data_IF_485006148781
#
_entry.id   IF_485006148781
#
_cell.length_a   1.000
_cell.length_b   1.000
_cell.length_c   1.000
_cell.angle_alpha   90.00
_cell.angle_beta   90.00
_cell.angle_gamma   90.00
#
_symmetry.space_group_name_H-M   'P 1'
#
loop_
_entity.id
_entity.type
_entity.pdbx_description
1 polymer ?
#
# COMPACT_ATOMS: atom_id res chain seq x y z
N UNK A 1 -6.00 -12.92 32.12
CA UNK A 1 -4.73 -12.04 31.74
C UNK A 1 -5.00 -10.89 30.53
N UNK A 2 -4.75 -9.97 30.74
CA UNK A 2 -5.19 -8.38 29.55
C UNK A 2 -4.01 -8.12 29.20
N UNK A 3 -4.25 -7.61 27.93
CA UNK A 3 -2.55 -6.89 27.29
C UNK A 3 -3.42 -5.79 26.91
N UNK A 4 -2.06 -4.39 26.47
CA UNK A 4 -2.12 -3.24 26.61
C UNK A 4 -0.99 -3.42 25.01
N UNK A 5 -1.14 -2.39 24.01
CA UNK A 5 -0.21 -2.09 23.18
C UNK A 5 -0.30 -0.57 22.72
N UNK A 6 0.65 -0.49 22.49
CA UNK A 6 0.83 1.11 22.19
C UNK A 6 1.79 1.24 20.98
N UNK A 7 1.39 1.96 20.05
CA UNK A 7 2.00 1.62 18.65
C UNK A 7 2.17 3.03 17.93
N UNK A 8 2.85 3.17 16.82
CA UNK A 8 3.44 4.58 16.47
C UNK A 8 3.66 3.76 14.96
N UNK A 9 3.05 4.44 13.82
CA UNK A 9 2.85 4.55 12.43
C UNK A 9 3.53 5.65 11.94
N UNK A 10 4.50 5.79 11.09
CA UNK A 10 4.58 6.81 9.79
C UNK A 10 4.36 6.36 8.51
N UNK A 11 3.68 7.11 7.99
CA UNK A 11 2.93 6.65 6.78
C UNK A 11 3.24 8.25 5.58
N UNK A 12 4.27 7.66 4.53
CA UNK A 12 4.99 8.68 3.79
C UNK A 12 3.82 8.53 1.88
N UNK A 13 2.99 9.25 1.84
CA UNK A 13 2.19 9.30 0.64
C UNK A 13 2.61 9.47 -0.23
N UNK A 14 3.15 9.68 -1.73
CA UNK A 14 3.79 10.27 -2.64
C UNK A 14 2.89 9.84 -3.99
N UNK A 15 3.03 11.15 -4.48
CA UNK A 15 1.93 11.63 -5.95
C UNK A 15 2.42 12.42 -6.64
N UNK A 16 2.88 11.68 -8.07
CA UNK A 16 3.28 11.76 -8.94
C UNK A 16 4.86 12.00 -8.77
N UNK A 17 5.64 10.68 -8.38
CA UNK A 17 7.00 10.52 -7.62
C UNK A 17 6.91 11.19 -6.27
N UNK A 18 7.95 12.31 -6.35
CA UNK A 18 8.09 13.03 -5.17
C UNK A 18 7.45 14.45 -5.07
N UNK A 19 6.54 14.98 -6.27
CA UNK A 19 6.15 16.19 -6.17
C UNK A 19 5.28 17.16 -4.92
N UNK A 20 4.40 15.75 -4.93
CA UNK A 20 3.44 16.16 -3.51
C UNK A 20 4.10 14.81 -3.09
N UNK A 21 4.15 14.89 -1.27
CA UNK A 21 4.35 13.89 -0.68
C UNK A 21 3.88 14.86 0.97
N UNK A 22 3.04 13.67 0.98
CA UNK A 22 2.50 13.77 2.76
C UNK A 22 2.61 12.97 3.77
N UNK A 23 3.00 13.44 4.30
CA UNK A 23 3.40 12.72 6.09
C UNK A 23 1.74 12.28 6.26
N UNK A 24 1.57 11.44 7.04
CA UNK A 24 0.61 10.97 8.28
C UNK A 24 1.09 10.13 9.59
N UNK A 25 1.59 10.89 10.38
CA UNK A 25 2.14 10.17 11.98
C UNK A 25 0.58 9.74 12.26
N UNK A 26 0.77 8.15 12.60
CA UNK A 26 -0.51 7.53 13.33
C UNK A 26 -0.01 7.49 15.05
N UNK A 27 -0.50 7.25 15.67
CA UNK A 27 -0.30 7.03 17.22
C UNK A 27 -1.80 5.57 17.90
N UNK A 28 -1.40 4.78 18.15
CA UNK A 28 -2.70 3.61 18.12
C UNK A 28 -2.89 3.34 19.31
N UNK A 29 -3.64 3.41 20.39
CA UNK A 29 -4.05 2.36 21.32
C UNK A 29 -4.67 0.88 21.19
N UNK A 30 -3.82 -0.53 21.36
CA UNK A 30 -4.59 -1.20 20.54
C UNK A 30 -5.08 -1.38 19.11
N UNK A 31 -5.79 -1.87 18.81
CA UNK A 31 -6.80 -1.20 17.84
C UNK A 31 -7.58 0.05 17.20
N UNK A 32 -7.31 0.13 18.28
CA UNK A 32 -8.01 2.45 18.22
C UNK A 32 -6.61 3.42 17.91
N UNK A 33 -6.99 4.25 16.82
CA UNK A 33 -6.35 5.22 16.78
C UNK A 33 -6.74 6.31 17.60
N UNK A 34 -5.86 7.30 18.36
CA UNK A 34 -6.24 7.87 19.23
C UNK A 34 -5.77 9.21 18.97
N UNK A 35 -4.87 9.53 18.31
CA UNK A 35 -4.56 10.79 17.68
C UNK A 35 -3.49 10.51 16.64
N UNK A 36 -3.80 11.59 15.46
CA UNK A 36 -2.38 11.59 14.17
C UNK A 36 -1.80 12.85 14.40
N UNK A 37 -0.32 13.24 13.12
CA UNK A 37 -0.52 14.60 12.82
C UNK A 37 -0.57 14.20 11.13
N UNK A 38 -1.16 15.21 10.51
CA UNK A 38 -1.12 15.15 8.88
C UNK A 38 -0.30 16.14 8.46
N UNK A 39 0.57 16.32 7.95
CA UNK A 39 1.45 17.55 6.95
C UNK A 39 0.48 18.01 6.44
N UNK A 40 -0.28 17.56 5.44
CA UNK A 40 -1.37 18.78 5.05
C UNK A 40 -1.88 19.52 5.72
N UNK A 41 -2.25 19.27 7.27
CA UNK A 41 -2.91 20.32 8.47
C UNK A 41 -1.75 20.92 9.28
N UNK A 42 -0.85 20.30 9.11
CA UNK A 42 0.18 21.28 9.76
C UNK A 42 0.22 20.51 11.38
N UNK A 43 -0.42 19.35 12.16
CA UNK A 43 -0.52 19.79 13.44
C UNK A 43 -1.20 18.56 13.99
N UNK A 44 -1.15 18.26 15.27
CA UNK A 44 -1.85 16.97 15.83
C UNK A 44 -3.50 17.08 15.33
N UNK A 45 -4.51 15.79 15.19
CA UNK A 45 -5.42 15.89 15.80
C UNK A 45 -5.80 14.53 17.10
N UNK A 46 -7.06 14.80 17.47
CA UNK A 46 -7.05 13.74 18.16
C UNK A 46 -8.44 13.06 17.66
N UNK A 47 -8.30 11.94 17.60
CA UNK A 47 -9.22 10.72 16.61
C UNK A 47 -10.61 10.14 17.52
N UNK A 48 -9.88 10.45 19.23
CA UNK A 48 -11.07 9.85 19.89
C UNK A 48 -10.23 10.77 21.29
N UNK A 49 -11.58 10.99 22.35
CA UNK A 49 -11.55 11.52 23.85
C UNK A 49 -10.00 11.31 24.21
N UNK A 50 -9.70 10.12 24.26
CA UNK A 50 -8.52 9.62 24.61
C UNK A 50 -6.80 10.42 24.19
N UNK A 51 -6.88 10.79 22.83
CA UNK A 51 -5.98 11.74 22.00
C UNK A 51 -6.48 13.31 22.46
N UNK A 52 -7.23 13.63 22.68
CA UNK A 52 -7.30 14.88 23.37
C UNK A 52 -6.45 15.90 23.64
N UNK A 53 -5.96 15.24 25.16
CA UNK A 53 -4.88 15.66 25.88
C UNK A 53 -3.65 15.78 25.08
N UNK A 54 -3.29 15.00 24.37
CA UNK A 54 -2.10 15.12 23.65
C UNK A 54 -2.34 15.95 22.63
N UNK A 55 -3.51 15.36 21.95
CA UNK A 55 -3.31 16.96 20.75
C UNK A 55 -2.99 18.19 20.63
N UNK A 56 -3.71 18.75 22.29
CA UNK A 56 -3.62 19.79 22.83
C UNK A 56 -2.49 19.88 23.59
N UNK A 57 -1.46 19.11 24.16
CA UNK A 57 -0.23 19.75 24.33
C UNK A 57 1.23 19.28 23.36
N UNK A 58 0.74 18.43 22.57
CA UNK A 58 1.86 18.43 21.52
C UNK A 58 1.33 19.48 20.24
N UNK A 59 0.79 20.00 20.41
CA UNK A 59 0.29 21.63 19.36
C UNK A 59 0.95 22.55 19.99
N UNK A 60 1.09 22.59 21.14
CA UNK A 60 1.31 23.75 22.18
C UNK A 60 2.56 23.89 22.12
N UNK A 61 3.69 22.98 21.62
CA UNK A 61 4.95 22.75 21.71
C UNK A 61 5.35 23.08 20.03
N UNK A 62 6.39 24.09 19.65
CA UNK A 62 6.17 24.88 18.31
C UNK A 62 7.49 24.19 17.67
N UNK A 63 8.44 23.66 18.59
CA UNK A 63 9.97 22.69 18.03
C UNK A 63 9.17 21.70 17.73
N UNK A 64 7.88 20.38 18.42
CA UNK A 64 7.88 19.36 17.36
C UNK A 64 6.80 19.49 16.72
N UNK A 65 5.99 20.25 16.55
CA UNK A 65 5.58 20.71 15.00
C UNK A 65 6.49 20.88 13.78
N UNK A 66 7.39 22.24 14.57
CA UNK A 66 8.19 22.08 13.10
C UNK A 66 9.08 20.80 12.36
N UNK A 67 9.83 20.01 13.90
CA UNK A 67 10.00 18.73 13.21
C UNK A 67 9.31 18.00 12.65
N UNK A 68 8.15 17.87 12.83
CA UNK A 68 6.89 16.83 12.33
C UNK A 68 6.75 17.22 10.78
N UNK A 69 6.68 18.44 10.70
CA UNK A 69 6.67 19.34 9.25
C UNK A 69 7.84 18.85 8.51
N UNK A 70 9.15 19.02 9.02
CA UNK A 70 10.29 19.05 8.07
C UNK A 70 10.69 17.23 7.56
N UNK A 71 9.82 16.40 8.49
CA UNK A 71 9.79 14.96 8.33
C UNK A 71 9.33 14.64 6.87
N UNK A 72 9.07 16.10 6.32
CA UNK A 72 8.30 15.20 4.48
C UNK A 72 9.85 14.94 3.87
N UNK A 73 10.22 16.34 4.09
CA UNK A 73 11.94 16.27 3.13
C UNK A 73 12.51 15.47 3.86
N UNK A 74 12.75 15.31 5.06
CA UNK A 74 14.16 14.76 5.93
C UNK A 74 13.94 13.36 6.16
N UNK A 75 13.14 12.66 5.82
CA UNK A 75 12.43 11.24 5.78
C UNK A 75 12.00 10.91 4.65
N UNK A 76 10.63 11.50 4.51
CA UNK A 76 10.03 10.67 3.22
C UNK A 76 10.44 10.88 1.94
N UNK A 77 11.27 12.29 1.67
CA UNK A 77 11.60 12.33 0.19
C UNK A 77 13.40 11.91 0.43
N UNK A 78 13.89 11.69 1.52
CA UNK A 78 14.89 11.12 1.58
C UNK A 78 15.18 9.53 1.13
N UNK A 79 14.22 8.81 2.29
CA UNK A 79 14.20 7.82 1.92
C UNK A 79 13.33 7.19 0.20
N UNK A 80 12.42 7.97 0.01
CA UNK A 80 11.94 7.64 -1.39
C UNK A 80 13.41 7.98 -2.29
N UNK A 81 14.36 9.01 -2.17
CA UNK A 81 15.59 8.75 -3.28
C UNK A 81 16.35 7.46 -3.06
N UNK A 82 16.51 7.21 -1.85
CA UNK A 82 17.47 6.11 -1.37
C UNK A 82 16.80 4.37 -1.76
N UNK A 83 15.46 4.12 -1.88
CA UNK A 83 15.00 3.13 -1.82
C UNK A 83 14.06 3.13 -2.93
N UNK A 84 13.85 3.79 -4.21
CA UNK A 84 12.95 4.22 -5.43
C UNK A 84 13.72 3.09 -6.15
N UNK A 85 15.01 2.90 -6.64
CA UNK A 85 15.70 1.86 -7.60
C UNK A 85 15.09 0.00 -7.02
N UNK A 86 14.90 0.09 -5.67
CA UNK A 86 14.35 -1.13 -4.98
C UNK A 86 12.83 -1.65 -4.73
N UNK A 87 12.49 -0.71 -5.46
CA UNK A 87 10.87 -0.58 -4.27
C UNK A 87 10.14 0.03 -5.64
N UNK A 88 10.11 1.19 -5.83
CA UNK A 88 9.37 2.18 -7.35
C UNK A 88 9.52 1.59 -8.58
N UNK A 89 10.84 1.59 -8.90
CA UNK A 89 11.75 1.11 -9.96
C UNK A 89 11.87 -0.58 -10.16
N UNK A 90 11.10 -1.20 -8.56
CA UNK A 90 11.74 -2.30 -9.19
C UNK A 90 10.48 -3.15 -10.26
N UNK A 91 11.14 -3.88 -10.95
CA UNK A 91 10.66 -4.59 -12.08
C UNK A 91 10.67 -6.12 -12.13
N UNK A 92 10.04 -7.16 -11.87
CA UNK A 92 10.20 -8.64 -11.75
C UNK A 92 9.42 -9.41 -13.15
N UNK A 93 10.30 -9.89 -13.99
CA UNK A 93 9.78 -10.39 -15.40
C UNK A 93 8.22 -11.74 -14.65
N UNK A 94 7.53 -11.56 -15.14
CA UNK A 94 6.24 -12.70 -14.57
C UNK A 94 7.00 -14.09 -15.51
N UNK A 95 6.62 -15.24 -14.88
CA UNK A 95 6.38 -16.75 -14.91
C UNK A 95 5.32 -17.06 -15.61
N UNK A 96 4.86 -17.93 -17.02
CA UNK A 96 4.07 -18.05 -17.53
C UNK A 96 3.78 -19.55 -17.91
N UNK A 97 2.22 -20.03 -17.57
CA UNK A 97 2.17 -21.43 -17.61
C UNK A 97 0.97 -21.90 -18.00
N UNK A 98 0.72 -22.02 -19.20
CA UNK A 98 -0.73 -22.48 -19.76
C UNK A 98 -0.99 -24.18 -19.74
N UNK A 99 -1.82 -24.15 -19.05
CA UNK A 99 -2.40 -25.72 -18.88
C UNK A 99 -3.60 -26.21 -19.04
N UNK A 100 -3.87 -27.06 -19.45
CA UNK A 100 -5.58 -27.63 -19.62
C UNK A 100 -5.98 -27.85 -17.81
N UNK A 101 -7.16 -27.33 -17.61
CA UNK A 101 -7.38 -28.10 -16.17
C UNK A 101 -7.89 -29.06 -16.42
N UNK A 102 -7.48 -30.35 -15.91
CA UNK A 102 -7.83 -31.60 -15.27
C UNK A 102 -9.14 -31.43 -14.43
N UNK A 103 -10.61 -31.36 -14.87
CA UNK A 103 -11.49 -31.77 -14.77
C UNK A 103 -11.54 -33.23 -14.17
N UNK A 104 -11.70 -33.45 -12.62
CA UNK A 104 -11.12 -34.95 -12.76
C UNK A 104 -12.64 -35.91 -12.72
N UNK A 105 -13.94 -35.52 -13.44
CA UNK A 105 -15.19 -35.76 -13.39
C UNK A 105 -15.41 -36.08 -14.89
N UNK A 106 -14.90 -35.69 -16.22
CA UNK A 106 -14.81 -35.23 -17.21
C UNK A 106 -13.64 -35.68 -18.57
N UNK A 107 -13.45 -36.45 -19.31
CA UNK A 107 -12.41 -36.96 -20.40
C UNK A 107 -12.00 -35.65 -21.05
N UNK A 108 -12.81 -34.73 -20.95
CA UNK A 108 -12.51 -33.32 -22.04
C UNK A 108 -12.17 -32.24 -22.07
N UNK A 109 -11.32 -31.91 -22.01
CA UNK A 109 -10.70 -30.61 -21.65
C UNK A 109 -11.84 -29.21 -22.25
N UNK A 110 -12.43 -29.04 -21.18
CA UNK A 110 -13.07 -27.74 -21.28
C UNK A 110 -12.81 -25.94 -20.99
N UNK A 111 -11.69 -26.31 -20.16
CA UNK A 111 -11.00 -25.22 -19.59
C UNK A 111 -9.38 -25.10 -20.02
N UNK A 112 -8.84 -23.84 -19.61
CA UNK A 112 -7.40 -23.67 -19.91
C UNK A 112 -7.23 -22.58 -18.80
N UNK A 113 -5.84 -22.61 -18.29
CA UNK A 113 -5.47 -22.17 -17.20
C UNK A 113 -4.01 -21.46 -17.17
N UNK A 114 -4.65 -20.11 -17.53
CA UNK A 114 -3.25 -19.19 -17.68
C UNK A 114 -2.51 -18.62 -16.34
N UNK A 115 -1.28 -19.48 -15.76
CA UNK A 115 -0.85 -19.50 -14.10
C UNK A 115 0.21 -18.47 -14.41
N UNK A 116 0.00 -17.29 -14.17
CA UNK A 116 1.32 -15.92 -14.01
C UNK A 116 1.69 -15.80 -12.73
N UNK A 117 3.03 -16.09 -12.63
CA UNK A 117 3.76 -15.98 -11.24
C UNK A 117 4.59 -15.12 -10.67
N UNK A 118 4.84 -14.77 -9.55
CA UNK A 118 6.74 -14.13 -9.31
C UNK A 118 6.80 -12.92 -9.82
N UNK A 119 5.93 -12.16 -10.52
CA UNK A 119 5.93 -10.75 -10.90
C UNK A 119 5.91 -9.53 -9.94
N UNK A 120 6.45 -8.70 -10.24
CA UNK A 120 6.69 -7.01 -9.65
C UNK A 120 6.48 -5.86 -10.48
N UNK A 121 5.47 -4.83 -10.66
CA UNK A 121 4.92 -4.81 -9.53
C UNK A 121 3.22 -5.30 -9.76
N UNK A 122 2.31 -5.16 -9.11
CA UNK A 122 1.32 -5.90 -8.96
C UNK A 122 0.16 -5.71 -9.78
N UNK A 123 0.44 -4.23 -10.49
CA UNK A 123 -0.19 -4.55 -11.66
C UNK A 123 -0.50 -5.09 -13.07
N UNK A 124 -0.72 -6.13 -13.81
CA UNK A 124 -0.71 -6.17 -14.84
C UNK A 124 -1.79 -6.91 -15.53
N UNK A 125 -1.72 -7.13 -16.69
CA UNK A 125 -2.62 -7.32 -17.60
C UNK A 125 -2.75 -8.74 -18.54
N UNK A 126 -3.90 -9.50 -18.00
CA UNK A 126 -3.71 -11.07 -18.99
C UNK A 126 -4.92 -10.96 -20.13
N UNK A 127 -4.74 -11.45 -21.09
CA UNK A 127 -5.43 -11.59 -22.15
C UNK A 127 -5.57 -12.91 -23.09
N UNK A 128 -6.68 -13.54 -23.28
CA UNK A 128 -6.91 -15.01 -24.12
C UNK A 128 -7.13 -14.15 -25.17
N UNK A 129 -6.67 -15.36 -26.54
CA UNK A 129 -6.75 -15.03 -28.03
C UNK A 129 -6.77 -16.54 -28.48
N UNK A 130 -8.34 -16.99 -29.30
CA UNK A 130 -7.98 -17.88 -30.30
C UNK A 130 -8.23 -17.50 -31.34
N UNK A 131 -7.40 -17.99 -31.80
CA UNK A 131 -6.95 -17.61 -33.52
C UNK A 131 -7.21 -16.37 -33.75
N UNK A 132 -6.77 -15.54 -33.24
CA UNK A 132 -5.96 -14.38 -33.36
C UNK A 132 -6.84 -13.20 -32.95
N UNK A 133 -7.95 -14.12 -32.52
CA UNK A 133 -8.92 -13.23 -31.80
C UNK A 133 -9.04 -12.89 -30.30
N UNK A 134 -9.75 -11.53 -29.76
CA UNK A 134 -9.02 -11.73 -28.75
C UNK A 134 -10.89 -12.19 -27.43
N UNK A 135 -10.31 -13.12 -26.81
CA UNK A 135 -11.72 -13.74 -26.14
C UNK A 135 -11.86 -13.14 -24.91
N UNK A 136 -13.01 -12.44 -24.34
CA UNK A 136 -13.29 -11.74 -23.33
C UNK A 136 -14.82 -12.45 -22.53
N UNK A 137 -15.45 -13.01 -23.41
CA UNK A 137 -16.58 -13.63 -22.93
C UNK A 137 -16.93 -14.74 -21.70
N UNK A 138 -15.64 -15.70 -22.18
CA UNK A 138 -15.04 -17.01 -21.26
C UNK A 138 -14.30 -16.56 -20.75
N UNK A 139 -13.69 -15.83 -19.94
CA UNK A 139 -12.84 -15.13 -19.16
C UNK A 139 -13.05 -15.16 -17.72
N UNK A 140 -12.33 -15.43 -16.88
CA UNK A 140 -12.18 -15.49 -15.40
C UNK A 140 -10.88 -15.41 -15.08
N UNK A 141 -10.92 -14.40 -14.09
CA UNK A 141 -9.63 -14.16 -13.70
C UNK A 141 -10.50 -14.15 -12.37
N UNK A 142 -8.64 -14.36 -11.26
CA UNK A 142 -8.89 -14.27 -9.92
C UNK A 142 -8.21 -12.86 -9.27
N UNK A 143 -8.93 -12.55 -8.20
CA UNK A 143 -8.47 -11.10 -8.20
C UNK A 143 -6.75 -11.15 -7.40
N UNK A 144 -5.94 -10.06 -7.82
CA UNK A 144 -5.06 -10.24 -7.44
C UNK A 144 -4.58 -9.53 -5.96
#
# INVERSE_FOLDING_TARGET
>A
TGYFQVLSAGECHYFNGTQRVRLVQWYIHNRQHWAHFDSDLGHFVADSPLGEPDARYWNSQPDLIEQKRAVVDTVCRHNYGVWAPYTVDRRVQPKVMVSPMQSGSLPQTDRLVCYVTGFYPPEIEVKWFKNGREETERVVATDV
#
